data_IF_725703484200
#
_entry.id   IF_725703484200
#
_cell.length_a   1.000
_cell.length_b   1.000
_cell.length_c   1.000
_cell.angle_alpha   90.00
_cell.angle_beta   90.00
_cell.angle_gamma   90.00
#
_symmetry.space_group_name_H-M   'P 1'
#
loop_
_entity.id
_entity.type
_entity.pdbx_description
1 polymer ?
#
# COMPACT_ATOMS: atom_id res chain seq x y z
N UNK A 1 5.40 21.02 -27.15
CA UNK A 1 6.66 20.67 -27.40
C UNK A 1 6.85 19.92 -25.98
N UNK A 2 7.79 18.90 -26.19
CA UNK A 2 7.75 17.74 -24.71
C UNK A 2 8.49 18.49 -23.44
N UNK A 3 9.47 19.56 -23.81
CA UNK A 3 10.35 19.74 -22.70
C UNK A 3 9.29 21.19 -21.99
N UNK A 4 8.23 21.60 -22.81
CA UNK A 4 7.24 22.48 -21.92
C UNK A 4 6.31 21.66 -21.19
N UNK A 5 6.43 20.50 -21.05
CA UNK A 5 5.13 19.70 -20.33
C UNK A 5 5.31 19.95 -18.79
N UNK A 6 4.59 20.23 -17.52
CA UNK A 6 4.76 20.00 -16.69
C UNK A 6 5.24 18.64 -15.68
N UNK A 7 5.70 18.79 -15.29
CA UNK A 7 6.27 17.44 -14.86
C UNK A 7 5.31 17.19 -13.14
N UNK A 8 5.15 16.26 -13.03
CA UNK A 8 4.66 15.57 -11.69
C UNK A 8 5.61 15.68 -10.44
N UNK A 9 5.36 16.59 -9.48
CA UNK A 9 6.46 16.53 -8.32
C UNK A 9 6.35 14.97 -7.63
N UNK A 10 5.40 14.70 -7.42
CA UNK A 10 5.13 12.56 -7.13
C UNK A 10 5.99 11.86 -7.94
N UNK A 11 6.23 11.97 -9.56
CA UNK A 11 6.57 11.21 -10.39
C UNK A 11 7.96 11.71 -10.23
N UNK A 12 8.21 12.57 -10.00
CA UNK A 12 9.61 13.51 -9.94
C UNK A 12 10.77 12.88 -9.02
N UNK A 13 9.95 13.01 -7.80
CA UNK A 13 10.20 12.73 -6.55
C UNK A 13 10.51 11.02 -5.93
N UNK A 14 9.55 11.03 -6.81
CA UNK A 14 9.68 8.68 -5.94
C UNK A 14 10.40 8.29 -7.16
N UNK A 15 10.48 8.93 -8.38
CA UNK A 15 11.12 7.65 -9.52
C UNK A 15 12.43 8.43 -9.46
N UNK A 16 12.84 9.85 -9.98
CA UNK A 16 14.28 10.49 -10.56
C UNK A 16 14.37 11.10 -9.06
N UNK A 17 14.38 10.87 -7.73
CA UNK A 17 15.40 11.41 -6.78
C UNK A 17 14.75 12.78 -6.58
N UNK A 18 14.02 13.38 -7.43
CA UNK A 18 14.01 14.94 -7.72
C UNK A 18 13.72 15.42 -5.99
N UNK A 19 14.42 16.30 -5.51
CA UNK A 19 13.92 17.08 -4.24
C UNK A 19 14.61 18.74 -4.36
N UNK A 20 14.01 19.30 -4.05
CA UNK A 20 13.81 21.38 -3.90
C UNK A 20 15.01 21.38 -3.18
N UNK A 21 15.92 20.84 -2.16
CA UNK A 21 16.68 21.43 -1.06
C UNK A 21 17.63 20.98 -1.71
N UNK A 22 17.58 19.56 -2.94
CA UNK A 22 19.07 19.67 -3.70
C UNK A 22 19.03 20.17 -5.02
N UNK A 23 18.19 21.52 -5.19
CA UNK A 23 17.95 22.35 -6.28
C UNK A 23 17.57 20.98 -7.54
N UNK A 24 17.05 20.11 -7.31
CA UNK A 24 15.94 19.46 -8.16
C UNK A 24 16.48 17.83 -8.25
N UNK A 25 16.62 17.65 -9.14
CA UNK A 25 17.24 16.14 -9.75
C UNK A 25 18.66 15.77 -8.80
N UNK A 26 18.90 14.45 -8.70
CA UNK A 26 20.24 14.25 -8.10
C UNK A 26 21.68 15.31 -8.98
N UNK A 27 22.94 15.60 -8.20
CA UNK A 27 24.24 15.85 -8.74
C UNK A 27 24.19 14.77 -10.13
N UNK A 28 25.06 15.60 -10.53
CA UNK A 28 25.89 14.68 -11.82
C UNK A 28 27.24 14.20 -11.40
N UNK A 29 27.44 14.39 -10.42
CA UNK A 29 28.86 13.52 -10.45
C UNK A 29 28.38 12.29 -9.23
N UNK A 30 26.96 12.15 -8.66
CA UNK A 30 26.32 10.94 -8.37
C UNK A 30 25.48 10.41 -9.16
N UNK A 31 25.21 10.60 -10.41
CA UNK A 31 24.49 10.30 -10.97
C UNK A 31 26.14 9.60 -11.97
N UNK A 32 26.95 9.99 -12.32
CA UNK A 32 27.98 9.68 -13.03
C UNK A 32 28.99 8.18 -12.00
N UNK A 33 28.74 8.36 -11.11
CA UNK A 33 29.44 7.75 -10.36
C UNK A 33 28.54 6.35 -9.80
N UNK A 34 27.17 6.26 -10.29
CA UNK A 34 26.10 5.50 -10.59
C UNK A 34 26.37 4.41 -11.78
N UNK A 35 26.61 5.17 -12.68
CA UNK A 35 26.89 4.38 -14.23
C UNK A 35 27.44 5.83 -14.81
N UNK A 36 28.75 6.10 -15.43
CA UNK A 36 28.99 6.46 -16.58
C UNK A 36 28.25 6.90 -17.65
N UNK A 37 26.73 6.26 -18.14
CA UNK A 37 26.06 6.37 -18.91
C UNK A 37 25.13 7.41 -19.05
N UNK A 38 25.06 7.60 -17.38
CA UNK A 38 23.96 8.99 -16.69
C UNK A 38 24.78 10.04 -16.90
N UNK A 39 26.08 10.41 -17.30
CA UNK A 39 26.80 11.63 -18.10
C UNK A 39 25.79 12.53 -18.66
N UNK A 40 25.39 13.42 -18.27
CA UNK A 40 25.08 14.95 -19.35
C UNK A 40 23.26 14.32 -18.86
N UNK A 41 22.82 13.58 -18.07
CA UNK A 41 21.34 13.30 -18.46
C UNK A 41 20.76 14.59 -17.58
N UNK A 42 21.21 14.89 -16.40
CA UNK A 42 20.26 15.65 -15.09
C UNK A 42 20.25 17.30 -16.26
N UNK A 43 21.21 17.54 -17.56
CA UNK A 43 20.52 18.61 -17.88
C UNK A 43 20.02 18.11 -19.17
N UNK A 44 19.62 16.83 -19.74
CA UNK A 44 18.53 16.81 -20.38
C UNK A 44 16.80 16.56 -20.17
N UNK A 45 16.98 16.59 -18.90
CA UNK A 45 15.81 16.50 -18.11
C UNK A 45 15.08 17.97 -17.86
N UNK A 46 13.96 17.71 -17.31
CA UNK A 46 13.06 18.48 -16.52
C UNK A 46 13.85 19.19 -15.07
N UNK A 47 13.79 20.47 -14.39
CA UNK A 47 14.36 21.42 -13.72
C UNK A 47 13.24 21.37 -12.42
N UNK A 48 12.07 22.04 -13.64
CA UNK A 48 10.66 22.62 -12.01
C UNK A 48 9.83 21.20 -12.38
N UNK A 49 8.81 21.30 -11.22
CA UNK A 49 7.85 20.07 -10.88
C UNK A 49 6.76 20.81 -10.30
N UNK A 50 5.49 19.98 -10.57
CA UNK A 50 4.29 20.84 -9.87
C UNK A 50 3.38 19.77 -9.24
N UNK A 51 2.75 19.78 -8.38
CA UNK A 51 1.61 19.10 -7.70
C UNK A 51 0.46 19.22 -8.05
N UNK A 52 -0.65 18.17 -7.63
CA UNK A 52 -1.37 18.13 -8.67
C UNK A 52 -2.62 18.95 -8.79
N UNK A 53 -2.59 19.84 -7.86
CA UNK A 53 -3.62 20.67 -8.21
C UNK A 53 -2.84 22.22 -8.68
N UNK A 54 -1.96 21.79 -9.43
CA UNK A 54 -1.79 22.69 -10.64
C UNK A 54 -2.02 22.82 -12.18
N UNK A 55 -2.59 23.25 -12.87
CA UNK A 55 -2.96 23.21 -14.20
C UNK A 55 -1.65 22.86 -15.41
N UNK A 56 -2.29 21.61 -16.10
CA UNK A 56 -0.93 21.05 -17.11
C UNK A 56 -1.39 21.34 -18.21
N UNK A 57 -2.61 22.31 -18.76
CA UNK A 57 -2.99 22.86 -19.62
C UNK A 57 -4.57 22.56 -19.76
N UNK A 58 -4.48 22.98 -21.22
CA UNK A 58 -6.26 22.96 -21.77
C UNK A 58 -6.35 21.88 -22.74
N UNK A 59 -7.60 21.29 -22.59
CA UNK A 59 -7.34 19.68 -23.57
C UNK A 59 -7.52 20.75 -24.83
N UNK A 60 -6.81 20.22 -26.04
CA UNK A 60 -6.87 20.28 -27.42
C UNK A 60 -7.99 19.83 -28.43
N UNK A 61 -8.10 21.28 -28.97
CA UNK A 61 -9.81 20.54 -30.04
C UNK A 61 -9.83 19.38 -30.47
N UNK A 62 -8.79 18.84 -31.17
CA UNK A 62 -8.90 17.48 -31.40
C UNK A 62 -9.70 16.41 -30.25
N UNK A 63 -8.90 16.72 -28.95
CA UNK A 63 -9.04 15.89 -28.35
C UNK A 63 -10.54 15.47 -27.55
N UNK A 64 -10.94 17.44 -27.42
CA UNK A 64 -12.30 17.79 -27.22
C UNK A 64 -13.36 17.29 -27.63
N UNK A 65 -13.47 17.11 -28.96
CA UNK A 65 -14.22 16.80 -30.49
C UNK A 65 -14.31 15.47 -30.39
N UNK A 66 -12.88 14.67 -30.16
CA UNK A 66 -13.12 13.03 -29.73
C UNK A 66 -13.50 12.42 -28.63
N UNK A 67 -13.21 13.52 -27.64
CA UNK A 67 -13.97 12.54 -26.40
C UNK A 67 -15.37 13.00 -26.29
N UNK A 68 -16.11 14.13 -27.25
CA UNK A 68 -17.42 14.99 -27.35
C UNK A 68 -17.22 15.49 -25.87
N UNK A 69 -16.34 16.17 -25.35
CA UNK A 69 -16.05 17.18 -24.43
C UNK A 69 -15.82 18.76 -25.20
N UNK A 70 -16.46 19.96 -24.14
CA UNK A 70 -16.61 20.99 -24.48
C UNK A 70 -14.93 21.51 -24.55
N UNK A 71 -14.83 22.80 -25.20
CA UNK A 71 -13.30 23.49 -25.35
C UNK A 71 -13.13 23.72 -24.04
N UNK A 72 -11.62 24.08 -23.86
CA UNK A 72 -11.40 24.46 -22.88
C UNK A 72 -11.08 23.97 -21.58
N UNK A 73 -11.65 22.29 -21.54
CA UNK A 73 -11.41 21.67 -20.02
C UNK A 73 -10.00 21.88 -19.96
N UNK A 74 -10.02 21.79 -18.88
CA UNK A 74 -8.55 22.20 -18.01
C UNK A 74 -7.96 20.37 -17.69
N UNK A 75 -6.73 20.37 -17.78
CA UNK A 75 -6.16 19.23 -17.48
C UNK A 75 -5.15 19.19 -16.11
N UNK A 76 -5.46 18.85 -15.49
CA UNK A 76 -4.33 18.87 -14.09
C UNK A 76 -3.10 18.15 -14.28
N UNK A 77 -2.05 18.24 -13.23
CA UNK A 77 -1.12 17.39 -13.24
C UNK A 77 -1.58 16.12 -12.27
N UNK A 78 -0.84 14.97 -12.97
CA UNK A 78 -0.99 13.78 -12.37
C UNK A 78 -0.49 13.78 -11.01
N UNK A 79 -0.84 12.17 -10.19
CA UNK A 79 0.21 11.45 -9.93
C UNK A 79 0.13 10.25 -9.44
N UNK A 80 0.63 9.60 -8.92
CA UNK A 80 0.38 8.00 -8.78
C UNK A 80 -1.16 7.42 -8.22
N UNK A 81 -1.18 6.43 -8.77
CA UNK A 81 -2.38 5.72 -8.23
C UNK A 81 -2.82 5.61 -6.52
N UNK A 82 -1.67 5.39 -6.59
CA UNK A 82 -2.07 5.05 -4.57
C UNK A 82 -2.11 6.57 -3.75
N UNK A 83 -1.39 7.49 -4.68
CA UNK A 83 -1.38 9.18 -4.54
C UNK A 83 -3.05 9.72 -4.15
N UNK A 84 -3.25 9.04 -5.45
CA UNK A 84 -4.74 9.85 -5.68
C UNK A 84 -5.85 9.06 -5.20
N UNK A 85 -5.35 7.55 -4.63
CA UNK A 85 -6.05 7.18 -3.71
C UNK A 85 -5.74 7.64 -2.30
N UNK A 86 -4.98 7.72 -2.32
CA UNK A 86 -4.75 8.29 -0.32
C UNK A 86 -6.12 9.40 -0.32
N UNK A 87 -5.75 10.51 -1.23
CA UNK A 87 -6.86 11.86 -1.20
C UNK A 87 -7.92 11.62 -1.46
N UNK A 88 -8.62 10.48 -2.54
CA UNK A 88 -10.14 10.20 -2.66
C UNK A 88 -10.58 9.48 -1.56
N UNK A 89 -9.78 8.69 -0.18
CA UNK A 89 -9.96 8.14 0.92
C UNK A 89 -9.29 9.10 1.84
N UNK A 90 -9.60 10.05 1.88
CA UNK A 90 -9.51 11.15 2.24
C UNK A 90 -8.88 11.03 3.52
N UNK A 91 -7.13 11.50 3.05
CA UNK A 91 -6.25 11.41 3.52
C UNK A 91 -6.55 12.58 4.94
N UNK A 92 -5.86 12.46 6.37
CA UNK A 92 -5.85 13.35 6.79
C UNK A 92 -4.80 13.32 7.58
N UNK A 93 -3.74 14.86 8.20
CA UNK A 93 -2.77 14.82 8.49
C UNK A 93 -1.83 13.65 9.73
N UNK A 94 -1.10 12.96 9.71
CA UNK A 94 -0.34 11.88 10.50
C UNK A 94 -1.78 10.99 10.59
N UNK A 95 -2.80 10.17 9.57
CA UNK A 95 -3.50 9.47 8.87
C UNK A 95 -2.48 8.78 8.42
N UNK A 96 -2.37 7.24 8.44
CA UNK A 96 -1.29 6.26 7.48
C UNK A 96 -2.51 6.17 6.68
N UNK A 97 -2.80 6.23 5.75
CA UNK A 97 -3.61 5.67 4.47
C UNK A 97 -2.82 4.44 3.54
N UNK A 98 -3.16 3.48 4.06
CA UNK A 98 -2.99 2.16 3.24
C UNK A 98 -3.71 1.47 2.06
N UNK A 99 -3.50 1.59 1.18
CA UNK A 99 -4.10 1.31 0.13
C UNK A 99 -3.36 -0.76 0.28
N UNK A 100 -4.45 -1.55 0.01
CA UNK A 100 -4.61 -3.06 0.18
C UNK A 100 -5.49 -3.69 -0.46
N UNK A 101 -4.11 -3.94 -1.61
CA UNK A 101 -4.27 -5.17 -2.89
C UNK A 101 -3.68 -6.40 -2.85
N UNK A 102 -3.09 -6.98 -3.79
CA UNK A 102 -1.76 -7.67 -3.90
C UNK A 102 -0.47 -7.55 -2.87
N UNK A 103 -0.01 -6.22 -3.21
CA UNK A 103 0.78 -5.70 -2.44
C UNK A 103 -0.05 -4.41 -1.53
N UNK A 104 0.80 -3.72 -0.64
CA UNK A 104 0.17 -2.38 0.18
C UNK A 104 1.24 -1.24 -0.17
N UNK A 105 0.63 -0.52 -0.39
CA UNK A 105 1.11 1.10 -0.59
C UNK A 105 0.32 1.88 0.52
N UNK A 106 1.64 2.31 1.27
CA UNK A 106 1.39 3.44 2.76
C UNK A 106 1.42 4.64 2.62
N UNK A 107 0.80 5.50 2.27
CA UNK A 107 0.70 6.98 2.34
C UNK A 107 0.48 8.09 3.68
N UNK A 108 1.87 8.66 4.31
CA UNK A 108 1.45 9.71 5.33
C UNK A 108 1.59 10.76 4.68
N UNK A 109 1.00 11.93 5.42
CA UNK A 109 0.88 13.09 4.87
C UNK A 109 1.30 14.08 6.45
N UNK A 110 2.21 15.17 6.94
CA UNK A 110 2.41 15.51 7.65
C UNK A 110 2.77 16.81 7.40
N UNK A 111 2.48 18.04 8.06
CA UNK A 111 2.91 19.54 7.65
C UNK A 111 4.33 19.54 8.03
N UNK A 112 5.19 20.32 7.10
CA UNK A 112 6.29 21.02 6.88
C UNK A 112 6.89 21.14 8.79
N UNK A 113 5.93 21.88 9.10
CA UNK A 113 6.41 22.88 10.87
C UNK A 113 6.98 21.65 11.72
N UNK A 114 5.88 20.39 11.34
CA UNK A 114 6.10 19.43 12.24
C UNK A 114 7.18 18.34 12.53
N UNK A 115 7.08 18.19 11.09
CA UNK A 115 8.36 17.02 10.80
C UNK A 115 9.44 17.68 10.36
N UNK A 116 9.60 18.83 10.04
CA UNK A 116 10.71 19.60 9.51
C UNK A 116 11.84 18.96 8.56
N UNK A 117 13.10 18.86 8.79
CA UNK A 117 13.88 18.19 8.16
C UNK A 117 14.38 16.51 8.54
N UNK A 118 13.61 16.20 9.13
CA UNK A 118 13.47 14.72 9.70
C UNK A 118 13.57 13.62 7.91
N UNK A 119 14.57 13.07 7.90
CA UNK A 119 14.32 12.03 6.70
C UNK A 119 14.07 10.38 7.59
N UNK A 120 12.92 10.25 6.90
CA UNK A 120 12.42 9.03 7.33
C UNK A 120 13.63 7.54 6.79
N UNK A 121 14.26 6.84 7.46
CA UNK A 121 15.22 5.65 6.84
C UNK A 121 14.43 4.63 5.99
N UNK A 122 14.84 4.08 5.37
CA UNK A 122 14.29 2.89 5.00
C UNK A 122 12.35 2.93 4.52
N UNK A 123 12.64 3.92 3.81
CA UNK A 123 11.18 4.22 3.53
C UNK A 123 10.97 4.53 1.88
N UNK A 124 9.97 4.02 1.03
CA UNK A 124 9.93 4.14 -0.69
C UNK A 124 10.26 5.70 -0.65
N UNK A 125 9.87 6.79 -0.13
CA UNK A 125 9.98 8.33 -0.29
C UNK A 125 9.67 8.75 0.26
N UNK A 126 10.45 10.42 0.47
CA UNK A 126 9.74 11.74 0.96
C UNK A 126 9.61 12.96 0.18
N UNK A 127 8.45 13.22 0.18
CA UNK A 127 8.47 14.16 -1.29
C UNK A 127 7.58 15.44 -0.93
N UNK A 128 8.03 16.78 -0.62
CA UNK A 128 6.98 17.77 -0.57
C UNK A 128 5.57 17.46 -1.48
N UNK A 129 4.73 17.58 -1.36
CA UNK A 129 3.35 18.22 -1.85
C UNK A 129 3.16 16.75 -3.21
N UNK A 130 4.00 15.59 -2.95
CA UNK A 130 3.61 14.24 -3.44
C UNK A 130 2.26 14.15 -3.50
N UNK A 131 1.46 13.98 -2.41
CA UNK A 131 0.23 14.06 -1.83
C UNK A 131 -0.93 14.96 -2.01
N UNK A 132 -0.55 15.41 -1.18
CA UNK A 132 -1.42 16.54 -0.41
C UNK A 132 -0.38 17.95 -0.69
N UNK A 133 -0.61 19.00 -1.65
CA UNK A 133 -0.14 20.11 -1.85
C UNK A 133 0.16 20.90 -0.29
N UNK A 134 1.66 21.63 -0.34
CA UNK A 134 1.77 22.01 0.65
C UNK A 134 2.22 21.03 2.57
N UNK A 135 2.17 19.94 2.64
CA UNK A 135 2.36 18.60 3.28
C UNK A 135 3.28 17.68 2.31
N UNK A 136 4.19 17.66 3.12
CA UNK A 136 5.31 16.48 3.38
C UNK A 136 4.58 14.72 2.79
N UNK A 137 4.63 14.36 2.12
CA UNK A 137 4.53 13.58 1.59
C UNK A 137 5.07 12.09 2.13
N UNK A 138 5.11 11.09 2.38
CA UNK A 138 5.79 9.81 3.05
C UNK A 138 5.47 8.86 2.37
N UNK A 139 5.68 8.11 1.56
CA UNK A 139 5.37 6.49 1.00
C UNK A 139 6.10 5.31 1.68
N UNK A 140 5.93 4.45 1.97
CA UNK A 140 5.81 3.19 2.72
C UNK A 140 5.36 2.11 1.74
N UNK A 141 5.46 0.49 2.20
CA UNK A 141 4.42 -0.54 1.56
C UNK A 141 5.26 -1.66 2.12
N UNK A 142 4.26 -2.90 1.66
CA UNK A 142 4.73 -4.08 1.49
C UNK A 142 4.53 -4.58 0.24
N UNK A 143 5.73 -5.55 -0.29
CA UNK A 143 5.61 -6.34 -1.73
C UNK A 143 4.64 -7.14 -1.81
N UNK A 144 3.74 -8.20 -0.78
CA UNK A 144 3.26 -8.55 -0.82
C UNK A 144 2.17 -8.70 0.39
N UNK A 145 0.87 -8.85 0.41
CA UNK A 145 0.04 -8.75 1.18
C UNK A 145 -1.44 -9.43 1.02
N UNK A 146 -2.45 -9.09 0.11
CA UNK A 146 -3.24 -10.43 -0.12
C UNK A 146 -2.76 -10.74 -1.18
N UNK A 147 -1.60 -11.37 -1.85
CA UNK A 147 -1.05 -12.34 -2.64
C UNK A 147 -0.59 -13.21 -2.15
N UNK A 148 -0.45 -12.95 -0.83
CA UNK A 148 0.07 -13.96 0.57
C UNK A 148 -1.08 -15.32 0.47
N UNK A 149 -2.03 -14.40 0.62
CA UNK A 149 -3.33 -15.01 0.82
C UNK A 149 -4.04 -15.83 -0.10
N UNK A 150 -3.35 -14.97 -1.58
CA UNK A 150 -3.87 -15.83 -3.24
C UNK A 150 -2.97 -17.38 -3.13
N UNK A 151 -1.68 -16.77 -2.70
CA UNK A 151 -0.65 -17.83 -2.79
C UNK A 151 -0.91 -19.14 -1.99
N UNK A 152 -1.27 -18.72 -0.86
CA UNK A 152 -1.55 -20.37 0.07
C UNK A 152 -2.95 -20.94 -0.51
N UNK A 153 -4.34 -20.20 -0.99
CA UNK A 153 -5.04 -20.44 -1.54
C UNK A 153 -4.81 -21.59 -2.55
N UNK A 154 -3.63 -21.30 -3.25
CA UNK A 154 -3.26 -22.01 -4.47
C UNK A 154 -2.61 -23.16 -4.21
N UNK A 155 -2.05 -23.05 -3.18
CA UNK A 155 -1.05 -24.46 -2.73
C UNK A 155 -2.13 -25.46 -2.15
N UNK A 156 -3.25 -24.77 -1.19
CA UNK A 156 -4.46 -26.28 -0.91
C UNK A 156 -5.08 -25.98 -2.24
N UNK A 157 -5.44 -25.46 -3.12
CA UNK A 157 -6.43 -26.07 -4.34
C UNK A 157 -5.63 -26.50 -5.05
N UNK A 158 -4.21 -27.28 -4.90
CA UNK A 158 -3.65 -28.00 -5.68
C UNK A 158 -4.86 -29.65 -6.36
N UNK A 159 -5.19 -30.17 -5.14
CA UNK A 159 -5.95 -31.40 -5.55
C UNK A 159 -7.38 -30.93 -6.43
N UNK A 160 -7.47 -29.77 -6.22
CA UNK A 160 -9.03 -29.89 -6.75
C UNK A 160 -8.53 -29.57 -7.93
N UNK A 161 -7.53 -28.67 -8.50
CA UNK A 161 -7.12 -28.04 -9.63
C UNK A 161 -6.43 -29.08 -10.43
N UNK A 162 -5.86 -30.35 -9.86
CA UNK A 162 -4.83 -31.44 -10.19
C UNK A 162 -5.53 -32.73 -10.58
N UNK A 163 -6.53 -33.14 -9.46
CA UNK A 163 -7.48 -34.60 -9.31
C UNK A 163 -8.67 -34.15 -9.66
N UNK A 164 -9.32 -33.14 -8.63
CA UNK A 164 -10.79 -33.21 -9.14
C UNK A 164 -11.15 -32.30 -10.76
N UNK A 165 -10.59 -31.61 -10.92
CA UNK A 165 -10.23 -31.10 -12.31
C UNK A 165 -10.55 -32.00 -13.50
N UNK A 166 -9.98 -33.22 -12.96
CA UNK A 166 -9.78 -34.31 -14.21
C UNK A 166 -10.51 -35.52 -13.90
N UNK A 167 -11.24 -35.49 -13.09
CA UNK A 167 -12.09 -36.60 -12.41
C UNK A 167 -13.24 -37.54 -13.52
N UNK A 168 -13.01 -38.45 -13.66
CA UNK A 168 -13.50 -38.71 -14.96
C UNK A 168 -15.28 -39.53 -14.71
N UNK A 169 -15.58 -39.27 -13.52
CA UNK A 169 -16.58 -40.04 -12.75
C UNK A 169 -17.87 -39.10 -12.53
N UNK A 170 -17.35 -37.91 -13.43
CA UNK A 170 -19.00 -36.97 -13.12
C UNK A 170 -18.28 -36.14 -14.84
N UNK A 171 -19.61 -35.54 -15.09
CA UNK A 171 -19.40 -34.88 -16.53
C UNK A 171 -19.17 -33.48 -16.29
N UNK A 172 -18.38 -33.12 -17.29
CA UNK A 172 -17.39 -32.18 -17.24
C UNK A 172 -18.59 -30.85 -16.79
N UNK A 173 -19.63 -30.00 -17.14
CA UNK A 173 -19.99 -29.19 -16.41
C UNK A 173 -20.63 -29.40 -14.91
N UNK A 174 -20.81 -29.98 -14.84
CA UNK A 174 -21.25 -30.85 -12.98
C UNK A 174 -19.26 -29.79 -12.70
N UNK A 175 -18.36 -30.99 -13.08
CA UNK A 175 -16.83 -30.63 -12.75
C UNK A 175 -16.53 -29.40 -12.54
N UNK A 176 -16.59 -28.81 -13.48
CA UNK A 176 -16.05 -27.24 -13.92
C UNK A 176 -17.32 -26.12 -12.57
N UNK A 177 -18.07 -26.57 -12.33
CA UNK A 177 -18.85 -25.92 -11.51
C UNK A 177 -18.41 -26.28 -9.98
N UNK A 178 -18.07 -27.46 -9.62
CA UNK A 178 -17.54 -27.03 -8.65
C UNK A 178 -16.46 -27.24 -8.48
N UNK A 179 -15.52 -27.07 -8.95
CA UNK A 179 -14.26 -26.56 -9.07
C UNK A 179 -14.14 -24.94 -9.15
N UNK A 180 -15.08 -24.38 -9.55
CA UNK A 180 -15.49 -22.93 -9.65
C UNK A 180 -15.89 -22.35 -8.19
N UNK A 181 -17.17 -23.23 -7.70
CA UNK A 181 -17.45 -23.31 -6.47
C UNK A 181 -16.61 -23.29 -5.42
N UNK A 182 -16.08 -24.21 -5.12
CA UNK A 182 -15.18 -24.70 -3.96
C UNK A 182 -14.21 -23.51 -4.20
N UNK A 183 -13.51 -23.34 -5.27
CA UNK A 183 -12.58 -22.40 -5.03
C UNK A 183 -12.77 -20.92 -4.50
N UNK A 184 -14.09 -20.61 -5.19
CA UNK A 184 -14.51 -19.59 -4.30
C UNK A 184 -14.66 -19.04 -3.17
N UNK A 185 -15.03 -20.59 -2.52
CA UNK A 185 -15.14 -20.51 -0.81
C UNK A 185 -13.92 -20.60 -0.01
N UNK A 186 -12.70 -21.15 -1.14
CA UNK A 186 -11.68 -21.11 -0.09
C UNK A 186 -11.11 -20.20 1.00
N UNK A 187 -11.09 -19.14 0.75
CA UNK A 187 -10.50 -17.80 1.59
C UNK A 187 -11.65 -17.57 2.38
N UNK A 188 -12.80 -17.63 2.33
CA UNK A 188 -14.32 -17.24 2.69
C UNK A 188 -13.96 -18.31 4.23
N UNK A 189 -14.16 -19.80 3.97
CA UNK A 189 -14.04 -20.22 4.41
C UNK A 189 -12.85 -20.88 5.61
N UNK A 190 -11.64 -20.10 4.99
CA UNK A 190 -10.79 -20.22 5.86
C UNK A 190 -10.25 -18.91 7.32
N UNK A 191 -10.68 -17.91 5.86
CA UNK A 191 -11.14 -16.87 7.26
C UNK A 191 -12.01 -17.24 8.63
N UNK A 192 -13.13 -17.78 8.13
CA UNK A 192 -13.98 -17.93 9.42
C UNK A 192 -13.73 -19.07 10.28
N UNK A 193 -12.66 -19.75 9.54
CA UNK A 193 -12.22 -20.76 10.84
C UNK A 193 -10.99 -20.24 11.42
N UNK A 194 -9.96 -19.63 10.77
CA UNK A 194 -9.30 -18.76 11.26
C UNK A 194 -9.42 -17.81 12.42
N UNK A 195 -10.15 -16.75 12.24
CA UNK A 195 -11.09 -16.09 13.18
C UNK A 195 -11.87 -16.47 14.50
N UNK A 196 -11.82 -17.99 14.38
CA UNK A 196 -12.44 -19.09 15.83
C UNK A 196 -10.97 -19.54 16.62
N UNK A 197 -9.43 -19.13 16.18
CA UNK A 197 -8.69 -19.66 16.76
C UNK A 197 -8.12 -18.73 17.61
N UNK A 198 -8.32 -18.87 19.14
CA UNK A 198 -7.09 -17.93 19.59
C UNK A 198 -5.89 -17.20 19.42
N UNK A 199 -5.56 -15.85 19.61
CA UNK A 199 -4.34 -15.27 19.63
C UNK A 199 -3.17 -16.19 20.10
N UNK A 200 -2.29 -16.67 19.49
CA UNK A 200 -1.11 -17.34 19.81
C UNK A 200 -1.53 -18.97 20.05
N UNK A 201 -2.42 -19.59 19.78
CA UNK A 201 -2.96 -20.63 20.09
C UNK A 201 -2.40 -21.29 19.38
N UNK A 202 -2.03 -21.29 17.94
CA UNK A 202 -1.46 -21.79 16.81
C UNK A 202 0.06 -22.31 17.40
N UNK A 203 0.76 -21.18 17.73
CA UNK A 203 2.43 -21.49 17.71
C UNK A 203 3.33 -21.43 16.94
N UNK A 204 2.49 -20.52 15.79
CA UNK A 204 3.17 -21.18 14.05
C UNK A 204 3.60 -19.31 14.14
N UNK A 205 4.65 -19.16 13.71
CA UNK A 205 4.60 -17.53 13.09
C UNK A 205 5.41 -17.72 11.81
N UNK A 206 5.16 -16.97 11.13
CA UNK A 206 5.50 -16.20 9.60
C UNK A 206 5.84 -14.88 9.16
N UNK A 207 6.75 -15.09 8.05
CA UNK A 207 6.86 -13.70 7.67
C UNK A 207 6.20 -13.28 6.46
N UNK A 208 6.00 -12.49 5.96
CA UNK A 208 5.25 -11.67 5.29
C UNK A 208 6.19 -11.70 3.81
N UNK A 209 7.76 -11.84 3.85
CA UNK A 209 8.39 -11.39 3.00
C UNK A 209 8.54 -12.75 1.94
N UNK A 210 7.68 -13.06 0.82
CA UNK A 210 7.23 -13.92 0.05
C UNK A 210 7.86 -13.02 -1.52
N UNK A 211 7.82 -11.51 -1.04
CA UNK A 211 8.31 -11.04 -2.79
C UNK A 211 9.32 -10.21 -2.11
N UNK A 212 9.83 -10.50 -0.70
CA UNK A 212 11.14 -9.80 -0.44
C UNK A 212 10.69 -8.94 0.51
N UNK A 213 11.72 -7.76 0.94
CA UNK A 213 10.72 -6.95 1.90
C UNK A 213 11.54 -5.40 1.24
N UNK A 214 9.81 -4.58 1.34
CA UNK A 214 10.30 -3.24 0.30
C UNK A 214 10.41 -2.32 1.52
N UNK A 215 9.58 -2.41 2.56
CA UNK A 215 9.37 -1.25 4.15
C UNK A 215 9.23 -1.94 5.18
N UNK A 216 10.52 -1.72 6.10
CA UNK A 216 11.30 -0.96 6.22
C UNK A 216 12.61 -1.53 5.72
N UNK A 217 13.78 -0.73 5.00
CA UNK A 217 15.00 -1.50 4.50
C UNK A 217 14.86 -2.24 3.49
N UNK A 218 14.53 -2.15 2.71
CA UNK A 218 14.57 -2.95 1.08
C UNK A 218 15.39 -3.72 0.62
N UNK A 219 15.20 -4.81 0.73
CA UNK A 219 15.90 -6.27 0.58
C UNK A 219 15.06 -7.24 -0.34
N UNK A 220 15.06 -7.45 -1.36
CA UNK A 220 14.47 -8.30 -2.03
C UNK A 220 15.19 -9.56 -2.02
N UNK A 221 16.00 -9.81 -1.84
CA UNK A 221 16.76 -11.21 -2.00
C UNK A 221 15.92 -11.97 -0.42
N UNK A 222 15.50 -11.57 0.52
CA UNK A 222 14.76 -12.24 1.26
C UNK A 222 13.20 -12.86 1.13
N UNK A 223 13.24 -13.98 1.50
CA UNK A 223 12.43 -14.53 1.46
C UNK A 223 11.24 -15.29 2.72
N UNK A 224 9.97 -15.30 2.31
CA UNK A 224 8.99 -15.70 3.14
C UNK A 224 9.70 -16.72 4.10
N UNK A 225 9.23 -17.24 5.30
CA UNK A 225 9.06 -18.78 6.11
C UNK A 225 8.02 -18.88 7.23
N UNK A 226 7.96 -19.50 7.32
CA UNK A 226 7.02 -20.73 8.66
C UNK A 226 7.73 -21.14 9.40
N UNK A 227 7.30 -21.29 10.92
CA UNK A 227 7.51 -21.72 11.98
C UNK A 227 6.67 -22.16 12.92
N UNK A 228 7.26 -23.24 13.72
CA UNK A 228 6.60 -23.75 14.34
C UNK A 228 5.17 -24.75 14.09
N UNK A 229 5.59 -25.70 12.97
CA UNK A 229 4.67 -26.22 12.69
C UNK A 229 4.99 -27.46 13.13
N UNK A 230 3.26 -28.46 13.72
CA UNK A 230 3.19 -29.42 14.24
C UNK A 230 2.45 -30.58 13.58
N UNK A 231 2.17 -31.76 14.00
CA UNK A 231 1.22 -32.32 13.15
C UNK A 231 0.01 -31.95 13.09
N UNK A 232 -0.28 -31.25 14.59
CA UNK A 232 -1.88 -30.36 14.78
C UNK A 232 -1.71 -29.16 13.63
N UNK A 233 -1.02 -28.89 12.94
CA UNK A 233 -0.96 -27.91 12.32
C UNK A 233 -1.97 -28.08 10.90
N UNK A 234 -3.18 -27.20 11.08
CA UNK A 234 -3.76 -27.15 9.76
C UNK A 234 -3.72 -26.05 8.74
N UNK A 235 -4.76 -25.73 8.17
CA UNK A 235 -5.00 -25.03 7.08
C UNK A 235 -5.35 -23.10 7.37
N UNK A 236 -6.25 -23.35 8.57
CA UNK A 236 -7.10 -22.33 9.05
C UNK A 236 -5.78 -21.79 10.04
N UNK A 237 -5.13 -22.80 11.00
CA UNK A 237 -4.16 -22.22 11.74
C UNK A 237 -2.67 -22.05 11.01
N UNK A 238 -2.30 -22.22 10.05
CA UNK A 238 -1.34 -21.57 8.84
C UNK A 238 -1.94 -20.36 8.44
N UNK A 239 -3.19 -20.61 7.72
CA UNK A 239 -3.81 -19.16 7.25
C UNK A 239 -3.83 -17.78 8.28
N UNK A 240 -4.16 -18.47 9.51
CA UNK A 240 -4.24 -17.25 10.43
C UNK A 240 -2.90 -16.52 10.71
N UNK A 241 -1.71 -17.54 10.65
CA UNK A 241 -0.40 -16.85 11.12
C UNK A 241 0.50 -15.77 9.85
N UNK A 242 -0.53 -16.51 8.16
CA UNK A 242 -0.22 -15.37 7.41
C UNK A 242 -1.32 -14.16 7.65
N UNK A 243 -1.75 -14.37 8.01
CA UNK A 243 -2.49 -13.17 8.10
C UNK A 243 -1.92 -12.22 8.91
N UNK A 244 -1.16 -13.09 10.92
CA UNK A 244 -0.87 -12.13 11.19
C UNK A 244 0.37 -11.78 10.93
N UNK A 245 0.94 -12.52 10.07
CA UNK A 245 2.16 -11.98 9.50
C UNK A 245 2.52 -10.33 8.21
N UNK A 246 1.45 -10.67 7.42
CA UNK A 246 1.14 -9.17 6.46
C UNK A 246 0.81 -7.87 8.11
N UNK A 247 -0.02 -7.84 8.55
CA UNK A 247 -0.36 -6.93 9.65
C UNK A 247 1.33 -6.72 10.65
N UNK A 248 2.35 -7.77 10.98
CA UNK A 248 3.53 -7.33 11.42
C UNK A 248 3.92 -6.68 10.89
N UNK A 249 4.21 -7.08 9.54
CA UNK A 249 4.67 -6.04 8.50
C UNK A 249 4.66 -4.74 8.43
N UNK A 250 2.95 -4.67 8.60
CA UNK A 250 2.48 -3.51 8.30
C UNK A 250 2.96 -2.30 9.76
N UNK A 251 3.15 -3.35 11.15
CA UNK A 251 3.55 -2.66 12.18
C UNK A 251 4.98 -2.24 12.13
N UNK A 252 5.86 -2.89 11.46
CA UNK A 252 6.90 -2.92 11.33
C UNK A 252 7.20 -1.48 10.49
N UNK A 253 6.31 -1.21 9.39
CA UNK A 253 6.42 0.06 9.03
C UNK A 253 6.03 1.11 9.67
N UNK A 254 5.01 0.85 10.44
CA UNK A 254 4.73 2.11 11.12
C UNK A 254 5.17 2.33 12.38
N UNK A 255 6.44 1.46 13.47
CA UNK A 255 7.25 1.27 14.19
C UNK A 255 8.67 2.22 13.91
N UNK A 256 8.92 2.07 12.49
CA UNK A 256 9.86 3.05 11.52
C UNK A 256 9.21 4.72 11.60
N UNK A 257 8.42 4.71 11.38
CA UNK A 257 7.62 6.20 11.52
C UNK A 257 8.01 6.58 12.73
N UNK A 258 7.61 6.19 13.21
CA UNK A 258 7.27 6.43 15.02
C UNK A 258 8.63 6.63 15.79
N UNK A 259 9.65 5.47 15.43
CA UNK A 259 11.20 5.93 15.73
C UNK A 259 11.79 6.94 14.90
N UNK A 260 11.16 7.43 14.43
CA UNK A 260 12.07 8.48 13.01
C UNK A 260 11.23 9.90 13.66
N UNK A 261 10.52 9.63 14.57
CA UNK A 261 9.52 11.11 14.92
C UNK A 261 8.52 11.17 14.26
N UNK A 262 7.97 10.20 13.56
CA UNK A 262 6.65 11.00 12.92
C UNK A 262 5.67 10.06 13.20
N UNK A 263 4.73 11.09 14.02
CA UNK A 263 3.55 10.26 14.67
C UNK A 263 2.45 9.76 13.40
N UNK A 264 1.85 8.59 13.99
CA UNK A 264 0.56 8.24 13.57
C UNK A 264 -0.32 8.27 14.36
N UNK A 265 -1.43 8.36 14.03
CA UNK A 265 -2.56 8.79 14.92
C UNK A 265 -3.68 8.25 14.37
N UNK A 266 -3.90 7.36 13.12
CA UNK A 266 -4.63 6.20 12.71
C UNK A 266 -4.34 5.54 11.57
N UNK A 267 -5.55 4.68 10.84
CA UNK A 267 -4.82 4.33 9.48
C UNK A 267 -6.51 4.03 8.83
N UNK A 268 -6.12 4.70 7.44
CA UNK A 268 -7.63 4.97 6.48
C UNK A 268 -7.26 3.67 6.01
N UNK A 269 -8.03 2.83 5.69
CA UNK A 269 -7.67 1.67 5.25
C UNK A 269 -8.27 1.35 3.69
N UNK A 270 -7.96 1.22 2.19
CA UNK A 270 -8.41 1.10 1.14
C UNK A 270 -8.00 0.12 0.53
N UNK A 271 -9.00 -0.10 -0.75
CA UNK A 271 -8.87 -1.55 -1.55
C UNK A 271 -9.84 -2.79 -1.37
N UNK A 272 -9.18 -3.82 -1.87
CA UNK A 272 -9.76 -4.94 -1.98
C UNK A 272 -9.84 -5.74 0.01
N UNK A 273 -9.14 -6.21 -0.22
CA UNK A 273 -8.76 -6.51 1.29
C UNK A 273 -9.50 -5.95 2.24
N UNK A 274 -9.32 -4.51 2.09
CA UNK A 274 -10.41 -3.52 4.06
C UNK A 274 -11.72 -3.77 3.36
N UNK A 275 -12.52 -4.10 2.26
CA UNK A 275 -13.44 -4.08 2.68
C UNK A 275 -14.15 -5.82 2.40
N UNK A 276 -13.04 -6.65 1.99
CA UNK A 276 -13.55 -7.82 2.10
C UNK A 276 -13.06 -8.72 3.02
N UNK A 277 -12.48 -8.40 4.31
CA UNK A 277 -11.72 -8.96 5.16
C UNK A 277 -12.31 -8.13 6.51
N UNK A 278 -12.82 -8.45 7.46
CA UNK A 278 -13.33 -7.96 9.00
C UNK A 278 -12.33 -7.99 9.80
N UNK A 279 -11.93 -8.99 9.43
CA UNK A 279 -11.14 -10.08 10.65
C UNK A 279 -9.68 -9.30 10.40
N UNK A 280 -8.88 -9.20 8.93
CA UNK A 280 -7.94 -8.60 8.81
C UNK A 280 -7.55 -7.43 9.04
N UNK A 281 -8.78 -6.82 9.13
CA UNK A 281 -9.22 -5.52 9.97
C UNK A 281 -9.12 -4.94 11.59
N UNK A 282 -9.81 -6.08 12.02
CA UNK A 282 -10.15 -6.23 13.89
C UNK A 282 -7.95 -6.70 14.18
N UNK A 283 -7.61 -7.55 13.22
CA UNK A 283 -6.28 -7.91 13.41
C UNK A 283 -5.23 -6.92 13.68
N UNK A 284 -5.65 -5.59 12.07
CA UNK A 284 -4.68 -4.84 12.28
C UNK A 284 -4.45 -3.68 13.16
N UNK A 285 -6.13 -3.28 13.61
CA UNK A 285 -6.80 -2.28 14.90
C UNK A 285 -5.91 -3.16 16.05
N UNK A 286 -5.46 -4.30 16.46
CA UNK A 286 -5.13 -4.89 17.53
C UNK A 286 -3.68 -4.50 17.63
N UNK A 287 -3.00 -4.95 16.71
CA UNK A 287 -1.67 -4.96 16.39
C UNK A 287 -0.72 -3.82 16.02
N UNK A 288 -1.57 -3.11 15.63
CA UNK A 288 -1.01 -1.43 15.52
C UNK A 288 -1.62 -0.68 16.61
N UNK A 289 -2.22 -1.61 17.70
CA UNK A 289 -3.32 -0.44 18.72
C UNK A 289 -3.80 0.99 17.95
N UNK A 290 -4.24 0.57 16.58
CA UNK A 290 -4.59 2.35 16.20
C UNK A 290 -6.45 1.97 15.31
N UNK A 291 -6.92 2.92 15.50
CA UNK A 291 -8.09 2.97 14.83
C UNK A 291 -8.01 3.13 13.53
N UNK A 292 -8.69 1.81 12.85
CA UNK A 292 -8.83 1.62 11.36
C UNK A 292 -10.37 1.85 10.35
N UNK A 293 -9.98 2.95 9.93
CA UNK A 293 -11.71 3.58 9.00
C UNK A 293 -11.40 3.15 7.83
N UNK A 294 -12.14 2.58 7.08
CA UNK A 294 -12.40 2.26 5.85
C UNK A 294 -13.19 2.92 5.50
N UNK A 295 -12.34 3.33 3.63
CA UNK A 295 -12.74 4.04 2.85
C UNK A 295 -14.22 3.61 2.19
N UNK A 296 -15.26 4.55 2.39
CA UNK A 296 -16.54 3.72 1.70
C UNK A 296 -16.16 3.89 0.22
N UNK A 297 -15.71 4.58 -0.67
CA UNK A 297 -15.98 4.64 -2.05
C UNK A 297 -15.04 3.05 -2.63
N UNK A 298 -15.07 2.79 -3.77
CA UNK A 298 -14.45 1.40 -4.05
C UNK A 298 -13.72 2.00 -5.48
N UNK A 299 -13.81 3.43 -5.78
CA UNK A 299 -12.93 3.65 -6.94
C UNK A 299 -12.28 5.49 -6.01
N UNK A 300 -11.65 4.71 -4.98
CA UNK A 300 -10.57 6.16 -4.49
C UNK A 300 -9.75 6.72 -5.26
N UNK A 301 -8.86 6.19 -6.14
CA UNK A 301 -8.32 6.64 -7.18
C UNK A 301 -9.15 7.67 -8.09
N UNK A 302 -9.69 7.41 -8.82
CA UNK A 302 -11.03 7.75 -9.73
C UNK A 302 -11.18 9.65 -8.67
N UNK A 303 -11.69 8.96 -7.61
CA UNK A 303 -12.56 10.22 -6.88
C UNK A 303 -11.43 11.02 -6.35
N UNK A 304 -10.11 10.59 -5.97
CA UNK A 304 -8.65 11.25 -5.57
C UNK A 304 -8.57 12.52 -6.63
N UNK A 305 -8.49 11.78 -8.33
CA UNK A 305 -8.39 12.21 -9.33
C UNK A 305 -9.46 13.62 -9.48
N UNK A 306 -10.34 12.99 -9.25
CA UNK A 306 -11.70 14.38 -9.47
C UNK A 306 -11.63 15.16 -8.68
N UNK A 307 -11.08 14.81 -7.25
CA UNK A 307 -11.26 15.88 -6.61
C UNK A 307 -9.99 17.05 -6.88
N UNK A 308 -8.85 16.55 -7.20
CA UNK A 308 -8.08 17.61 -7.67
C UNK A 308 -8.11 18.12 -8.88
N UNK A 309 -9.31 17.96 -9.90
CA UNK A 309 -9.83 18.11 -11.25
C UNK A 309 -10.89 19.31 -10.88
N UNK A 310 -11.38 19.39 -9.91
CA UNK A 310 -12.34 20.19 -9.17
C UNK A 310 -11.92 21.18 -8.48
N UNK A 311 -10.34 21.35 -7.86
CA UNK A 311 -9.47 22.53 -7.71
C UNK A 311 -8.46 22.88 -8.57
N UNK A 312 -8.37 22.16 -9.76
CA UNK A 312 -7.68 22.73 -10.88
C UNK A 312 -8.40 23.92 -11.76
N UNK A 313 -9.74 22.93 -11.81
CA UNK A 313 -10.70 24.07 -12.48
C UNK A 313 -11.53 24.93 -11.60
N UNK A 314 -10.65 25.43 -10.21
CA UNK A 314 -11.66 26.55 -9.70
C UNK A 314 -13.01 26.24 -8.86
N UNK A 315 -13.52 24.84 -8.97
CA UNK A 315 -14.31 24.73 -7.82
C UNK A 315 -14.19 24.81 -6.42
N UNK A 316 -13.24 24.51 -6.10
CA UNK A 316 -12.39 24.19 -4.66
C UNK A 316 -11.41 25.14 -4.68
N UNK A 317 -10.85 26.15 -4.20
CA UNK A 317 -9.90 26.39 -2.97
C UNK A 317 -9.07 25.52 -2.80
N UNK A 318 -8.86 24.91 -2.33
CA UNK A 318 -8.01 23.46 -1.85
C UNK A 318 -8.12 22.17 -1.94
N UNK A 319 -7.49 21.04 -1.55
CA UNK A 319 -7.75 19.80 -2.10
C UNK A 319 -8.60 19.03 -0.72
N UNK A 320 -8.48 19.98 0.39
CA UNK A 320 -8.74 20.07 2.06
C UNK A 320 -10.46 20.32 1.58
N UNK A 321 -10.92 21.29 1.01
CA UNK A 321 -12.25 21.90 0.60
C UNK A 321 -13.09 20.71 0.08
N UNK A 322 -12.07 20.29 -1.40
CA UNK A 322 -12.74 19.55 -2.17
C UNK A 322 -12.89 17.95 -1.34
N UNK A 323 -11.98 17.25 -0.78
CA UNK A 323 -12.35 16.68 0.03
C UNK A 323 -13.33 15.97 1.37
N UNK A 324 -13.72 17.55 1.75
CA UNK A 324 -15.09 18.16 2.38
C UNK A 324 -16.16 18.13 2.13
N UNK A 325 -16.39 17.86 0.47
CA UNK A 325 -17.60 18.08 -0.47
C UNK A 325 -17.93 17.11 -1.40
N UNK A 326 -16.53 16.35 -1.82
CA UNK A 326 -16.96 15.21 -2.43
C UNK A 326 -17.00 13.92 -2.05
N UNK A 327 -16.03 14.12 -0.85
CA UNK A 327 -15.56 13.02 0.47
C UNK A 327 -16.52 11.95 0.43
N UNK A 328 -16.68 10.51 0.23
CA UNK A 328 -17.79 9.19 0.52
C UNK A 328 -18.05 9.39 1.83
N UNK A 329 -16.93 9.47 2.93
CA UNK A 329 -16.47 8.49 4.39
C UNK A 329 -16.33 7.93 3.95
N UNK A 330 -16.33 6.90 5.35
CA UNK A 330 -16.19 5.43 5.86
C UNK A 330 -17.77 4.50 6.04
N UNK A 331 -17.05 3.27 6.03
CA UNK A 331 -18.27 2.10 5.99
C UNK A 331 -17.94 1.67 7.23
N UNK A 332 -16.76 1.24 7.99
CA UNK A 332 -16.33 0.89 9.03
C UNK A 332 -15.28 1.51 9.27
N UNK A 333 -15.17 1.40 11.24
CA UNK A 333 -14.00 1.46 11.66
C UNK A 333 -13.94 0.70 12.65
N UNK A 334 -12.62 -0.06 12.77
CA UNK A 334 -12.24 -1.00 13.87
C UNK A 334 -11.44 -0.41 14.97
N UNK A 335 -11.91 -0.68 16.48
CA UNK A 335 -11.07 0.00 17.67
C UNK A 335 -10.28 -1.10 17.76
N UNK A 336 -8.98 -0.95 18.56
CA UNK A 336 -8.33 -1.92 18.77
C UNK A 336 -8.77 -2.56 20.60
N UNK A 337 -8.51 -4.46 19.98
CA UNK A 337 -8.93 -4.48 21.72
C UNK A 337 -8.37 -4.38 22.43
N UNK A 338 -7.79 -4.18 23.98
CA UNK A 338 -7.30 -4.05 24.70
C UNK A 338 -6.36 -5.68 24.96
N UNK A 339 -7.68 -5.96 24.98
CA UNK A 339 -6.73 -7.60 25.96
C UNK A 339 -6.65 -8.11 24.80
N UNK A 340 -6.17 -7.85 23.12
CA UNK A 340 -5.54 -8.50 21.82
C UNK A 340 -4.44 -7.65 21.46
N UNK A 341 -4.46 -6.29 21.59
CA UNK A 341 -3.39 -5.54 21.99
C UNK A 341 -1.61 -6.42 22.95
N UNK A 342 -2.45 -6.63 24.28
CA UNK A 342 -1.33 -7.39 24.96
C UNK A 342 -0.98 -8.62 24.23
N UNK A 343 -2.03 -9.75 23.52
CA UNK A 343 -1.57 -10.60 23.46
C UNK A 343 -0.63 -10.48 21.88
N UNK A 344 -0.90 -9.58 20.99
CA UNK A 344 0.04 -9.85 19.82
C UNK A 344 1.36 -9.25 20.04
N UNK A 345 1.78 -8.41 21.69
CA UNK A 345 2.79 -8.50 21.55
C UNK A 345 3.88 -9.36 21.58
N UNK A 346 3.97 -10.28 21.97
CA UNK A 346 4.60 -11.62 22.26
C UNK A 346 4.85 -12.14 20.79
N UNK A 347 3.99 -12.01 20.32
CA UNK A 347 3.70 -12.87 18.99
C UNK A 347 4.48 -11.62 17.74
N UNK A 348 4.31 -10.62 17.86
CA UNK A 348 5.12 -9.78 17.10
C UNK A 348 6.83 -9.85 17.60
N UNK A 349 6.92 -9.88 18.43
CA UNK A 349 8.44 -10.23 19.40
C UNK A 349 9.02 -11.15 18.48
N UNK A 350 8.11 -12.64 18.27
CA UNK A 350 8.46 -13.70 17.59
C UNK A 350 8.97 -13.97 16.17
N UNK A 351 7.47 -12.68 15.19
CA UNK A 351 8.40 -12.31 14.23
C UNK A 351 9.34 -11.44 13.86
N UNK A 352 9.43 -10.61 14.78
CA UNK A 352 10.99 -10.01 14.57
C UNK A 352 12.04 -10.62 14.46
N UNK A 353 12.36 -11.82 15.98
CA UNK A 353 13.11 -12.82 16.13
C UNK A 353 13.15 -13.39 14.83
N UNK A 354 12.24 -14.03 13.81
CA UNK A 354 12.35 -14.93 13.03
C UNK A 354 12.81 -13.96 12.02
N UNK A 355 12.29 -13.00 12.19
CA UNK A 355 12.99 -12.21 10.75
C UNK A 355 14.77 -11.80 10.65
N UNK A 356 15.14 -11.23 11.96
CA UNK A 356 16.49 -11.49 12.34
C UNK A 356 17.30 -12.69 11.74
N UNK A 357 16.51 -13.65 12.10
CA UNK A 357 16.92 -14.89 11.80
C UNK A 357 17.42 -15.64 10.00
N UNK A 358 16.40 -14.86 9.68
CA UNK A 358 16.37 -15.38 7.93
C UNK A 358 17.32 -14.00 7.56
N UNK A 359 17.08 -12.68 7.69
CA UNK A 359 18.08 -12.28 7.45
C UNK A 359 19.80 -12.56 7.58
N UNK A 360 20.09 -12.70 8.95
CA UNK A 360 21.27 -13.12 9.19
C UNK A 360 21.75 -14.69 8.61
N UNK A 361 20.82 -16.08 7.49
CA UNK A 361 20.94 -16.59 6.93
C UNK A 361 21.39 -16.23 5.91
N UNK A 362 20.67 -15.59 5.39
CA UNK A 362 20.68 -14.90 3.84
C UNK A 362 22.18 -14.07 3.66
N UNK A 363 22.12 -13.68 4.44
CA UNK A 363 23.50 -13.17 4.41
C UNK A 363 25.26 -14.06 4.54
N UNK A 364 24.43 -14.77 4.81
CA UNK A 364 25.86 -15.59 5.29
C UNK A 364 25.80 -16.79 3.94
N UNK A 365 24.91 -16.95 2.81
CA UNK A 365 24.55 -17.96 1.57
C UNK A 365 25.11 -16.78 0.41
#
# INVERSE_FOLDING_TARGET
>A
DPLSLKRSRCAAGHKAMWHEDFGGLPAEDFLVKLDPLLAGLRDRLFKDTYTSDVSAGILTAAWAERLGLPEGVVVGVGAFDAHMGAVGGEIEPFHLSKVMGTSTCDMLVAPFDEVGDTLVSGICGQVDGSITPGMLGLEAGQSAFGDIYAWFKNVIAWPIDNILAKAGSIDEATRDKLVEEVSDRIIPELTAAAEKIDIGESGIVALDWMNGRRTPDANQALKGAVMGLTLGSDAPRIFRALVEATVFGSKKIADRFLSEGVRIEGVIALGGVAKKSPFVMQVMADVLNMSIKVARSEQTVALGASMFAAVVAGLYETIEAAQQKMGAGFDAVYEPIPDNVEKYKSLYEAYGQMGEFVEGFISST
#
